data_IF_017515151256
#
_entry.id   IF_017515151256
#
_cell.length_a   1.000
_cell.length_b   1.000
_cell.length_c   1.000
_cell.angle_alpha   90.00
_cell.angle_beta   90.00
_cell.angle_gamma   90.00
#
_symmetry.space_group_name_H-M   'P 1'
#
loop_
_entity.id
_entity.type
_entity.pdbx_description
1 polymer ?
#
# COMPACT_ATOMS: atom_id res chain seq x y z
N UNK A 1 17.90 -20.29 -18.34
CA UNK A 1 16.73 -19.32 -19.22
C UNK A 1 16.87 -18.25 -18.21
N UNK A 2 17.97 -17.25 -18.87
CA UNK A 2 17.33 -15.67 -17.77
C UNK A 2 16.08 -15.39 -18.18
N UNK A 3 15.81 -14.19 -17.35
CA UNK A 3 14.20 -13.74 -16.65
C UNK A 3 14.69 -12.56 -17.96
N UNK A 4 13.51 -13.13 -19.03
CA UNK A 4 13.20 -12.23 -19.88
C UNK A 4 12.64 -11.00 -19.52
N UNK A 5 12.96 -9.40 -19.88
CA UNK A 5 12.67 -8.00 -19.58
C UNK A 5 10.88 -8.04 -19.49
N UNK A 6 10.59 -7.69 -18.16
CA UNK A 6 9.01 -7.70 -17.70
C UNK A 6 8.90 -6.61 -17.55
N UNK A 7 7.94 -5.59 -17.54
CA UNK A 7 7.19 -4.39 -17.14
C UNK A 7 6.15 -4.86 -15.81
N UNK A 8 6.26 -3.13 -14.64
CA UNK A 8 5.09 -3.16 -14.07
C UNK A 8 4.98 -1.82 -13.76
N UNK A 9 3.06 -1.53 -14.00
CA UNK A 9 2.89 0.15 -13.53
C UNK A 9 2.40 -0.24 -12.24
N UNK A 10 2.91 1.09 -11.43
CA UNK A 10 2.40 1.13 -9.81
C UNK A 10 1.72 2.92 -10.35
N UNK A 11 0.37 2.62 -9.41
CA UNK A 11 -0.23 3.87 -9.40
C UNK A 11 -1.26 4.16 -7.97
N UNK A 12 -0.48 4.95 -7.10
CA UNK A 12 -1.51 5.36 -6.22
C UNK A 12 -2.48 5.49 -6.26
N UNK A 13 -3.65 5.01 -5.29
CA UNK A 13 -4.90 5.81 -5.03
C UNK A 13 -4.48 7.10 -4.13
N UNK A 14 -5.52 8.10 -3.66
CA UNK A 14 -5.39 8.84 -2.78
C UNK A 14 -6.29 8.06 -1.63
N UNK A 15 -6.07 8.51 -0.41
CA UNK A 15 -6.18 7.92 0.91
C UNK A 15 -7.83 7.96 0.85
N UNK A 16 -8.82 7.69 1.65
CA UNK A 16 -9.87 7.47 1.43
C UNK A 16 -10.31 6.69 2.77
N UNK A 17 -11.45 7.35 3.58
CA UNK A 17 -12.02 6.60 4.66
C UNK A 17 -13.00 5.67 4.29
N UNK A 18 -13.62 5.48 3.30
CA UNK A 18 -14.15 4.23 2.72
C UNK A 18 -14.21 3.34 1.74
N UNK A 19 -13.11 3.42 1.01
CA UNK A 19 -12.44 2.53 0.23
C UNK A 19 -12.64 0.90 0.42
N UNK A 20 -12.26 0.44 1.15
CA UNK A 20 -12.13 -0.81 1.91
C UNK A 20 -13.64 -1.43 2.56
N UNK A 21 -14.31 -0.73 3.26
CA UNK A 21 -15.33 -0.54 3.77
C UNK A 21 -16.60 0.51 3.69
N UNK A 22 -17.49 0.55 3.91
CA UNK A 22 -18.59 1.86 3.67
C UNK A 22 -18.95 1.99 5.79
N UNK A 23 -19.36 2.88 5.75
CA UNK A 23 -19.78 2.90 7.03
C UNK A 23 -20.93 1.89 7.35
N UNK A 24 -20.89 1.57 8.51
CA UNK A 24 -21.83 0.10 8.93
C UNK A 24 -21.65 0.40 10.30
N UNK A 25 -22.91 -0.43 10.99
CA UNK A 25 -22.80 -1.00 12.89
C UNK A 25 -22.49 -2.39 12.92
N UNK A 26 -22.29 -3.04 13.64
CA UNK A 26 -21.98 -4.56 14.07
C UNK A 26 -22.94 -4.53 15.17
N UNK A 27 -23.66 -5.68 15.33
CA UNK A 27 -24.51 -6.02 17.05
C UNK A 27 -23.75 -6.62 18.18
N UNK A 28 -22.83 -7.03 17.41
CA UNK A 28 -21.62 -7.68 18.27
C UNK A 28 -20.29 -7.99 17.39
N UNK A 29 -19.82 -8.71 18.36
CA UNK A 29 -18.28 -9.24 17.73
C UNK A 29 -18.77 -9.84 16.11
N UNK A 30 -17.95 -9.49 14.85
CA UNK A 30 -17.95 -10.63 13.57
C UNK A 30 -17.40 -9.35 12.73
N UNK A 31 -17.88 -9.77 11.46
CA UNK A 31 -16.98 -9.18 9.72
C UNK A 31 -17.76 -7.90 9.66
N UNK A 32 -16.63 -7.03 9.37
CA UNK A 32 -17.60 -5.93 8.63
C UNK A 32 -17.58 -6.48 6.99
N UNK A 33 -18.82 -5.78 6.18
CA UNK A 33 -18.66 -6.15 4.82
C UNK A 33 -17.54 -5.08 4.10
N UNK A 34 -17.16 -5.78 3.34
CA UNK A 34 -16.09 -5.12 2.60
C UNK A 34 -16.38 -4.84 1.36
N UNK A 35 -15.65 -3.70 0.84
CA UNK A 35 -16.11 -3.44 -0.65
C UNK A 35 -15.30 -4.85 -1.76
N UNK A 36 -15.64 -4.77 -2.89
CA UNK A 36 -15.24 -6.06 -3.88
C UNK A 36 -13.91 -5.52 -3.92
N UNK A 37 -13.72 -4.02 -3.95
CA UNK A 37 -11.75 -3.30 -4.02
C UNK A 37 -11.11 -3.99 -2.86
N UNK A 38 -11.34 -4.29 -2.02
CA UNK A 38 -10.77 -4.37 -0.42
C UNK A 38 -9.72 -5.61 -1.44
N UNK A 39 -10.71 -7.07 -1.71
CA UNK A 39 -10.56 -8.40 -2.10
C UNK A 39 -9.71 -8.13 -3.46
N UNK A 40 -9.90 -7.08 -4.28
CA UNK A 40 -9.07 -7.18 -5.56
C UNK A 40 -7.73 -6.08 -5.26
N UNK A 41 -7.50 -5.52 -4.28
CA UNK A 41 -6.37 -4.92 -4.08
C UNK A 41 -6.79 -3.03 -4.67
N UNK A 42 -7.68 -2.84 -5.33
CA UNK A 42 -8.07 -1.85 -5.68
C UNK A 42 -8.32 -0.62 -4.99
N UNK A 43 -8.19 -0.85 -3.93
CA UNK A 43 -8.53 -0.08 -2.74
C UNK A 43 -7.61 0.98 -2.80
N UNK A 44 -5.64 0.12 -2.78
CA UNK A 44 -4.94 1.30 -2.68
C UNK A 44 -4.43 1.40 -4.00
N UNK A 45 -4.54 1.22 -4.92
CA UNK A 45 -4.35 1.52 -6.58
C UNK A 45 -4.09 0.23 -7.38
N UNK A 46 -3.13 0.36 -8.46
CA UNK A 46 -2.65 -0.71 -9.19
C UNK A 46 -1.22 -0.95 -8.71
N UNK A 47 -1.21 -2.53 -8.48
CA UNK A 47 -0.01 -3.14 -8.07
C UNK A 47 0.75 -2.55 -6.64
N UNK A 48 -0.25 -2.18 -5.92
CA UNK A 48 0.24 -1.15 -4.69
C UNK A 48 -0.29 -1.52 -3.04
N UNK A 49 0.02 -1.61 -2.59
CA UNK A 49 -0.66 -1.87 -1.08
C UNK A 49 -0.46 -0.67 -0.22
N UNK A 50 -1.28 -0.51 0.55
CA UNK A 50 -1.54 0.33 1.86
C UNK A 50 -2.19 0.34 2.79
N UNK A 51 -1.45 1.31 4.34
CA UNK A 51 -2.18 0.63 5.29
C UNK A 51 -3.67 0.75 5.39
N UNK A 52 -4.20 0.16 6.26
CA UNK A 52 -6.14 0.34 6.55
C UNK A 52 -6.28 1.43 7.95
N UNK A 53 -7.42 2.51 7.58
CA UNK A 53 -7.54 3.38 8.37
C UNK A 53 -8.80 2.82 9.07
N UNK A 54 -9.48 3.54 9.69
CA UNK A 54 -10.64 3.32 10.66
C UNK A 54 -11.34 4.41 10.76
N UNK A 55 -12.35 4.70 10.69
CA UNK A 55 -12.93 5.84 11.13
C UNK A 55 -14.19 6.04 11.60
N UNK A 56 -14.86 6.60 12.73
CA UNK A 56 -15.66 6.32 13.39
C UNK A 56 -15.81 7.69 13.96
N UNK A 57 -17.27 8.28 13.84
CA UNK A 57 -17.68 9.72 14.80
C UNK A 57 -18.42 9.22 16.26
N UNK A 58 -17.82 7.81 16.52
CA UNK A 58 -18.33 7.54 18.00
C UNK A 58 -16.76 6.92 18.86
N UNK A 59 -17.08 6.74 20.00
CA UNK A 59 -15.97 5.94 20.74
C UNK A 59 -16.28 4.80 20.59
N UNK A 60 -15.27 3.88 20.31
CA UNK A 60 -14.94 2.60 19.97
C UNK A 60 -13.61 2.22 20.18
N UNK A 61 -12.45 2.58 21.26
CA UNK A 61 -11.32 2.83 21.18
C UNK A 61 -11.01 0.96 22.45
N UNK A 62 -12.74 0.91 22.99
CA UNK A 62 -12.65 -0.30 23.71
C UNK A 62 -12.76 -1.63 22.54
N UNK A 63 -13.12 -1.39 21.41
CA UNK A 63 -12.91 -2.85 20.28
C UNK A 63 -11.15 -2.77 19.58
N UNK A 64 -11.47 -3.64 19.13
CA UNK A 64 -10.20 -4.45 18.78
C UNK A 64 -10.40 -5.10 17.35
N UNK A 65 -9.87 -4.42 15.84
CA UNK A 65 -10.05 -4.60 14.66
C UNK A 65 -9.48 -5.34 14.21
N UNK A 66 -9.47 -6.97 13.89
CA UNK A 66 -8.43 -8.29 12.98
C UNK A 66 -8.52 -7.66 11.95
N UNK A 67 -7.53 -6.88 11.55
CA UNK A 67 -7.68 -6.75 9.51
C UNK A 67 -6.97 -8.00 9.04
N UNK A 68 -6.94 -8.79 8.10
CA UNK A 68 -6.94 -10.35 7.07
C UNK A 68 -6.26 -9.44 5.90
N UNK A 69 -5.22 -9.59 5.27
CA UNK A 69 -5.11 -9.36 3.97
C UNK A 69 -3.86 -10.44 3.33
N UNK A 70 -3.82 -9.91 2.17
CA UNK A 70 -2.20 -10.28 1.90
C UNK A 70 -0.99 -9.03 1.31
N UNK A 71 0.07 -9.20 2.06
CA UNK A 71 1.20 -8.17 1.63
C UNK A 71 2.10 -8.21 0.13
N UNK A 72 2.35 -6.97 -0.21
CA UNK A 72 3.33 -7.00 -1.58
C UNK A 72 3.98 -8.22 -1.91
N UNK A 73 4.43 -9.15 -0.83
CA UNK A 73 4.89 -10.90 -1.57
C UNK A 73 3.33 -11.78 -1.79
N UNK A 74 2.42 -11.29 -1.25
CA UNK A 74 1.25 -12.68 -1.45
C UNK A 74 1.21 -12.98 -0.51
N UNK A 75 1.85 -12.99 0.66
CA UNK A 75 2.03 -13.55 1.85
C UNK A 75 0.45 -13.07 2.53
N UNK A 76 -0.44 -14.06 3.56
CA UNK A 76 -0.99 -13.65 4.39
C UNK A 76 -0.50 -13.09 5.83
N UNK A 77 -1.26 -12.16 5.95
CA UNK A 77 -1.01 -11.28 6.68
C UNK A 77 -2.04 -10.56 8.00
N UNK A 78 -1.61 -10.22 9.10
CA UNK A 78 -2.82 -10.35 10.08
C UNK A 78 -2.15 -8.63 10.83
N UNK A 79 -3.07 -7.62 11.30
CA UNK A 79 -2.83 -6.50 11.77
C UNK A 79 -3.89 -6.25 12.72
N UNK A 80 -3.94 -6.36 14.04
CA UNK A 80 -4.90 -5.58 15.26
C UNK A 80 -4.76 -3.75 15.45
N UNK A 81 -6.06 -3.54 15.16
CA UNK A 81 -6.14 -2.17 14.91
C UNK A 81 -6.92 -1.88 16.06
N UNK A 82 -6.81 -1.05 17.00
CA UNK A 82 -7.38 -0.37 18.44
C UNK A 82 -8.76 0.72 17.62
N UNK A 83 -9.69 0.66 18.04
CA UNK A 83 -10.88 1.56 17.45
C UNK A 83 -10.60 2.83 17.65
N UNK A 84 -11.26 3.87 16.93
CA UNK A 84 -11.09 4.77 17.10
C UNK A 84 -12.28 5.60 18.10
N UNK A 85 -11.42 6.65 18.97
CA UNK A 85 -12.76 7.62 19.72
C UNK A 85 -12.90 8.52 18.79
N UNK A 86 -14.18 9.04 17.79
CA UNK A 86 -14.62 10.36 17.38
C UNK A 86 -13.25 10.24 16.38
N UNK A 87 -12.62 9.94 15.89
CA UNK A 87 -11.52 9.97 15.44
C UNK A 87 -11.35 9.31 13.77
N UNK A 88 -9.86 9.31 13.65
CA UNK A 88 -9.23 8.30 12.60
C UNK A 88 -7.98 7.77 13.02
N UNK A 89 -8.22 6.23 13.04
CA UNK A 89 -6.75 5.89 13.58
C UNK A 89 -6.73 4.87 12.02
N UNK A 90 -4.93 5.06 12.38
CA UNK A 90 -4.70 4.14 11.16
C UNK A 90 -3.70 3.07 11.45
N UNK A 91 -3.74 1.60 11.07
CA UNK A 91 -2.79 0.46 11.57
C UNK A 91 -1.23 1.16 10.36
N UNK A 92 -0.40 0.17 10.67
CA UNK A 92 0.83 0.32 10.33
C UNK A 92 1.91 -0.46 9.32
N UNK A 93 0.39 -1.53 9.05
CA UNK A 93 1.23 -2.87 8.25
C UNK A 93 0.15 -2.30 6.60
N UNK A 94 1.26 -2.80 5.38
CA UNK A 94 0.92 -1.92 4.24
C UNK A 94 0.08 -3.99 3.81
N UNK A 95 -1.18 -3.92 3.60
CA UNK A 95 -1.80 -4.69 2.49
C UNK A 95 -1.82 -4.29 1.45
N UNK A 96 -1.77 -5.33 0.62
CA UNK A 96 -1.90 -5.53 -0.88
C UNK A 96 -3.33 -6.13 -1.56
N UNK A 97 -4.08 -6.43 -0.44
CA UNK A 97 -5.48 -7.17 -0.71
C UNK A 97 -6.18 -7.27 0.85
N UNK A 98 -7.24 -7.02 1.13
CA UNK A 98 -8.29 -7.11 2.47
C UNK A 98 -9.25 -8.28 2.35
N UNK A 99 -9.07 -9.24 3.04
CA UNK A 99 -9.49 -10.31 3.12
C UNK A 99 -11.09 -10.28 4.18
N UNK A 100 -10.21 -9.63 5.37
CA UNK A 100 -11.39 -9.42 6.01
C UNK A 100 -11.17 -8.46 7.01
N UNK A 101 -11.95 -7.94 7.39
CA UNK A 101 -12.15 -6.51 8.99
C UNK A 101 -12.65 -7.31 10.36
N UNK A 102 -12.69 -8.33 10.71
CA UNK A 102 -13.39 -8.81 12.21
C UNK A 102 -13.10 -7.84 13.54
N UNK A 103 -14.57 -7.60 13.85
CA UNK A 103 -14.21 -6.86 15.51
C UNK A 103 -14.44 -7.64 16.70
N UNK A 104 -13.98 -7.42 18.01
CA UNK A 104 -14.01 -8.28 18.82
C UNK A 104 -15.27 -7.56 19.63
N UNK A 105 -16.02 -7.17 19.42
CA UNK A 105 -17.65 -7.04 19.97
C UNK A 105 -18.26 -5.98 18.99
N UNK A 106 -19.28 -5.37 19.80
CA UNK A 106 -20.43 -4.46 19.67
C UNK A 106 -20.02 -3.12 18.49
N UNK A 107 -20.16 -2.58 17.48
CA UNK A 107 -19.89 -1.35 17.26
C UNK A 107 -21.34 -0.67 16.78
N UNK A 108 -21.42 0.26 18.14
CA UNK A 108 -22.71 0.86 18.10
C UNK A 108 -22.34 2.28 17.10
N UNK A 109 -21.81 2.48 16.80
CA UNK A 109 -21.20 4.04 15.76
C UNK A 109 -21.23 3.65 14.66
N UNK A 110 -21.74 4.33 13.82
CA UNK A 110 -21.22 4.31 11.86
C UNK A 110 -19.53 4.23 12.23
N UNK A 111 -19.05 3.00 11.91
CA UNK A 111 -17.51 2.90 11.05
C UNK A 111 -16.98 2.27 10.31
N UNK A 112 -16.82 3.10 9.63
CA UNK A 112 -16.14 2.54 8.00
C UNK A 112 -14.46 2.33 8.20
N UNK A 113 -14.06 1.81 7.00
CA UNK A 113 -12.82 1.65 6.45
C UNK A 113 -12.37 1.73 5.20
N UNK A 114 -10.87 2.18 5.00
CA UNK A 114 -10.31 2.89 3.91
C UNK A 114 -8.51 2.41 4.12
N UNK A 115 -8.10 3.13 3.35
CA UNK A 115 -6.55 3.15 2.81
C UNK A 115 -6.08 4.25 3.38
N UNK A 116 -4.39 4.03 4.13
CA UNK A 116 -3.79 5.06 4.39
C UNK A 116 -3.41 6.10 2.65
N UNK A 117 -1.96 6.95 3.09
CA UNK A 117 -2.01 7.78 1.93
C UNK A 117 -0.53 6.99 1.30
N UNK A 118 0.42 6.72 2.47
CA UNK A 118 1.42 6.25 1.64
C UNK A 118 1.26 4.35 0.72
N UNK A 119 2.23 4.00 -0.02
CA UNK A 119 1.90 2.92 -0.55
C UNK A 119 3.12 2.48 -0.62
N UNK A 120 2.98 0.98 -1.25
CA UNK A 120 4.51 0.03 -1.52
C UNK A 120 3.62 -0.73 -2.30
N UNK A 121 5.13 -1.34 -3.49
CA UNK A 121 4.52 -2.52 -4.12
C UNK A 121 5.87 -3.33 -4.66
N UNK A 122 5.58 -4.36 -4.80
CA UNK A 122 6.53 -5.32 -5.33
C UNK A 122 6.03 -5.34 -6.78
N UNK A 123 7.94 -5.13 -7.14
CA UNK A 123 8.32 -5.08 -8.66
C UNK A 123 8.63 -6.75 -8.84
N UNK A 124 8.90 -7.59 -7.76
CA UNK A 124 9.53 -9.45 -8.03
C UNK A 124 9.61 -9.79 -6.75
N UNK A 125 9.60 -10.85 -6.45
CA UNK A 125 9.49 -10.99 -5.05
C UNK A 125 10.75 -12.28 -4.94
N UNK A 126 11.17 -12.62 -6.46
CA UNK A 126 12.52 -13.37 -6.50
C UNK A 126 14.10 -12.46 -6.82
N UNK A 127 14.94 -12.92 -7.15
CA UNK A 127 16.18 -12.54 -7.75
C UNK A 127 15.60 -11.96 -8.62
N UNK A 128 16.29 -10.65 -8.84
CA UNK A 128 16.17 -9.26 -10.39
C UNK A 128 17.13 -8.96 -10.21
N UNK A 129 16.83 -7.89 -11.53
CA UNK A 129 17.46 -6.57 -11.94
C UNK A 129 16.28 -5.49 -12.09
N UNK A 130 16.22 -4.39 -11.45
CA UNK A 130 15.93 -3.34 -12.05
C UNK A 130 16.52 -3.06 -13.14
N UNK A 131 15.98 -2.28 -14.03
CA UNK A 131 17.04 -2.33 -15.28
C UNK A 131 16.12 -1.04 -16.21
N UNK A 132 15.34 -0.04 -15.45
CA UNK A 132 14.88 1.27 -15.92
C UNK A 132 13.92 1.56 -15.60
N UNK A 133 13.34 2.80 -15.36
CA UNK A 133 12.27 3.20 -15.00
C UNK A 133 11.66 4.57 -15.70
N UNK A 134 10.40 4.63 -15.71
CA UNK A 134 9.65 6.00 -16.09
C UNK A 134 8.44 6.39 -14.93
N UNK A 135 8.71 7.62 -14.29
CA UNK A 135 7.83 7.99 -13.76
C UNK A 135 7.63 9.12 -13.82
N UNK A 136 6.15 9.43 -13.51
CA UNK A 136 5.58 10.82 -12.96
C UNK A 136 5.31 10.89 -11.58
N UNK A 137 6.13 11.84 -11.65
CA UNK A 137 6.34 12.41 -10.34
C UNK A 137 4.89 13.63 -9.62
N UNK A 138 4.62 13.25 -8.63
CA UNK A 138 3.31 14.05 -7.86
C UNK A 138 4.21 15.55 -7.30
N UNK A 139 3.55 16.25 -6.65
CA UNK A 139 3.70 17.36 -5.99
C UNK A 139 4.14 17.12 -4.47
N UNK A 140 4.24 16.17 -4.01
CA UNK A 140 4.85 16.17 -2.40
C UNK A 140 6.23 15.75 -2.90
N UNK A 141 7.45 16.58 -2.23
CA UNK A 141 8.74 16.58 -2.31
C UNK A 141 9.12 15.32 -1.50
N UNK A 142 9.15 14.25 -1.82
CA UNK A 142 9.81 13.16 -0.77
C UNK A 142 10.39 11.88 -2.02
N UNK A 143 11.26 10.81 -1.22
CA UNK A 143 11.99 9.97 -1.75
C UNK A 143 11.43 8.70 -2.54
N UNK A 144 11.02 8.35 -3.91
CA UNK A 144 10.75 7.40 -4.14
C UNK A 144 11.65 6.01 -4.17
N UNK A 145 11.30 5.58 -3.99
CA UNK A 145 12.74 4.28 -2.75
C UNK A 145 12.70 2.46 -3.31
N UNK A 146 13.70 2.12 -4.00
CA UNK A 146 13.69 1.20 -4.38
C UNK A 146 14.29 0.08 -3.43
N UNK A 147 13.76 -0.87 -2.72
CA UNK A 147 13.94 -1.20 -1.70
C UNK A 147 14.51 -3.08 -1.97
N UNK A 148 14.98 -3.58 -0.97
CA UNK A 148 15.08 -5.28 -1.32
C UNK A 148 15.00 -5.87 0.05
N UNK A 149 14.89 -7.14 -0.19
CA UNK A 149 13.75 -8.21 0.97
C UNK A 149 12.61 -8.00 0.93
N UNK A 150 11.57 -6.64 1.39
CA UNK A 150 10.41 -6.73 1.57
C UNK A 150 9.89 -5.12 1.50
N UNK A 151 8.72 -4.96 1.40
CA UNK A 151 8.05 -3.34 1.75
C UNK A 151 8.62 -2.49 2.70
N UNK A 152 9.05 -3.46 3.78
CA UNK A 152 10.15 -2.15 5.01
C UNK A 152 11.69 -2.67 4.82
N UNK A 153 11.85 -3.63 4.26
CA UNK A 153 13.43 -3.57 3.34
C UNK A 153 14.71 -2.30 2.59
N UNK A 154 15.29 -2.80 3.09
CA UNK A 154 16.98 -1.96 2.89
C UNK A 154 16.83 -1.29 1.56
N UNK A 155 16.33 -0.14 1.55
CA UNK A 155 16.70 1.26 0.46
C UNK A 155 17.83 0.84 -0.48
N UNK A 156 17.86 0.12 -1.44
CA UNK A 156 19.47 0.31 -2.82
C UNK A 156 19.16 1.34 -2.91
N UNK A 157 18.50 2.31 -3.74
CA UNK A 157 18.65 3.35 -4.45
C UNK A 157 17.19 4.17 -4.04
N UNK A 158 17.30 5.40 -4.57
CA UNK A 158 15.99 6.48 -4.42
C UNK A 158 15.79 7.47 -5.52
N UNK A 159 15.01 7.81 -5.97
CA UNK A 159 14.48 8.74 -6.44
C UNK A 159 13.80 10.52 -5.71
N UNK A 160 14.70 11.69 -5.68
CA UNK A 160 13.62 12.86 -4.89
C UNK A 160 12.45 13.18 -6.25
N UNK A 161 11.70 13.15 -5.49
CA UNK A 161 10.95 14.25 -6.23
C UNK A 161 11.16 15.55 -5.59
N UNK A 162 12.18 16.43 -6.22
CA UNK A 162 12.74 17.62 -6.11
C UNK A 162 11.82 18.70 -5.53
N UNK A 163 10.88 19.28 -6.09
CA UNK A 163 9.73 19.88 -6.71
C UNK A 163 8.39 19.54 -6.51
N UNK A 164 7.02 20.57 -6.07
CA UNK A 164 5.94 20.57 -5.83
C UNK A 164 5.28 20.35 -7.28
N UNK A 165 6.24 20.47 -8.62
CA UNK A 165 5.54 20.56 -9.54
C UNK A 165 5.54 19.36 -10.01
N UNK A 166 4.73 18.42 -10.43
CA UNK A 166 4.40 17.30 -11.49
C UNK A 166 5.57 17.37 -12.25
N UNK A 167 6.07 16.34 -12.27
CA UNK A 167 7.32 15.72 -13.74
C UNK A 167 6.89 14.79 -14.24
N UNK A 168 7.90 14.55 -15.20
CA UNK A 168 7.82 12.97 -16.09
C UNK A 168 9.34 13.05 -15.83
N UNK A 169 10.11 11.83 -15.06
CA UNK A 169 11.19 11.47 -14.85
C UNK A 169 11.37 10.53 -15.91
N UNK A 170 12.79 10.11 -16.28
CA UNK A 170 13.69 8.93 -17.07
C UNK A 170 14.82 8.74 -15.70
N UNK A 171 15.05 8.30 -15.15
CA UNK A 171 16.10 7.78 -13.91
C UNK A 171 17.02 7.07 -15.06
N UNK A 172 17.92 7.57 -15.33
CA UNK A 172 19.47 6.70 -15.31
C UNK A 172 19.77 5.57 -14.56
N UNK A 173 19.61 4.46 -14.78
CA UNK A 173 19.85 2.82 -14.83
C UNK A 173 21.20 2.43 -15.54
N UNK A 174 22.25 1.78 -15.00
CA UNK A 174 22.92 1.51 -15.65
C UNK A 174 22.88 -0.04 -16.73
N UNK A 175 23.35 0.62 -18.14
CA UNK A 175 22.91 -0.74 -18.40
C UNK A 175 22.86 -2.36 -18.30
N UNK A 176 23.86 -2.60 -17.03
CA UNK A 176 23.32 -3.78 -16.32
C UNK A 176 22.42 -3.77 -15.64
N UNK A 177 21.37 -3.12 -14.96
CA UNK A 177 20.67 -2.94 -14.17
C UNK A 177 21.44 -2.87 -12.93
N UNK A 178 20.78 -2.71 -11.94
CA UNK A 178 20.75 -2.86 -10.53
C UNK A 178 20.04 -4.14 -9.83
N UNK A 179 21.05 -5.20 -9.17
CA UNK A 179 20.60 -6.17 -8.29
C UNK A 179 19.91 -6.39 -7.54
N UNK A 180 18.87 -6.75 -7.07
CA UNK A 180 18.54 -7.21 -6.05
C UNK A 180 18.18 -8.92 -5.56
N UNK A 181 18.71 -9.29 -4.68
CA UNK A 181 19.29 -10.68 -4.24
C UNK A 181 17.53 -11.63 -3.93
N UNK A 182 16.95 -10.63 -3.27
CA UNK A 182 16.23 -11.06 -2.26
C UNK A 182 14.54 -10.41 -2.88
N UNK A 183 14.22 -10.05 -3.60
CA UNK A 183 13.34 -9.39 -4.04
C UNK A 183 13.48 -7.66 -4.30
N UNK A 184 12.71 -7.19 -5.27
CA UNK A 184 12.67 -5.69 -5.34
C UNK A 184 11.29 -5.22 -5.30
N UNK A 185 11.36 -4.04 -4.08
CA UNK A 185 10.06 -3.28 -3.76
C UNK A 185 10.03 -2.13 -4.08
N UNK A 186 9.21 -1.48 -4.27
CA UNK A 186 9.14 -0.13 -4.51
C UNK A 186 8.44 0.75 -3.04
N UNK A 187 8.76 1.90 -2.70
CA UNK A 187 7.70 2.60 -1.70
C UNK A 187 7.87 3.90 -2.34
N UNK A 188 6.54 4.38 -2.25
CA UNK A 188 5.93 5.54 -3.02
C UNK A 188 4.84 6.16 -1.77
N UNK A 189 5.71 6.92 -1.14
CA UNK A 189 5.29 7.84 -0.45
C UNK A 189 4.18 9.38 -0.95
N UNK A 190 3.31 9.24 -0.02
CA UNK A 190 1.66 10.08 -0.20
C UNK A 190 2.39 11.48 -1.19
N UNK A 191 1.43 11.01 -2.17
CA UNK A 191 1.71 12.15 -3.70
C UNK A 191 3.09 12.59 -3.97
N UNK A 192 3.61 11.70 -3.76
CA UNK A 192 5.09 11.92 -4.40
C UNK A 192 5.06 11.13 -5.63
N UNK A 193 3.96 10.22 -6.23
CA UNK A 193 3.82 9.33 -7.48
C UNK A 193 2.57 10.19 -8.29
N UNK A 194 2.66 9.85 -9.04
CA UNK A 194 1.07 9.84 -10.11
C UNK A 194 1.25 8.10 -10.58
N UNK A 195 2.54 7.73 -11.01
CA UNK A 195 2.49 6.20 -11.87
C UNK A 195 4.09 6.65 -11.74
N UNK A 196 4.36 4.84 -11.70
CA UNK A 196 5.92 4.53 -12.19
C UNK A 196 5.85 3.27 -12.71
N UNK A 197 6.23 3.10 -13.91
CA UNK A 197 6.34 2.26 -14.48
C UNK A 197 8.00 1.90 -14.67
N UNK A 198 8.33 0.33 -14.13
CA UNK A 198 9.36 -0.41 -13.61
C UNK A 198 9.86 -1.60 -14.74
N UNK A 199 11.13 -1.73 -15.40
CA UNK A 199 11.07 -2.48 -16.14
C UNK A 199 12.43 -3.53 -15.21
N UNK A 200 12.30 -4.85 -15.25
CA UNK A 200 13.36 -5.71 -14.54
C UNK A 200 13.48 -7.37 -15.13
N UNK A 201 14.25 -7.90 -14.95
CA UNK A 201 14.39 -9.09 -15.50
C UNK A 201 16.17 -9.33 -15.36
#
# INVERSE_FOLDING_TARGET
MGLQLQVKTFKPAAASTTSVAAAQTLGGAGNMSLATAAGTGAYAGTNVGSTISLTSTGNISARTFTVTGTDASGSTITEDITGPNNTTVTGSVFFSTVTQIAVDGAVGTNTSAGNGADTVGAIFTGATRVKGAQITTGGTVADISFKESSQTGTTKFFYTVATTTKDYIEPYIPDDGILFREGAFIDLPSGSVVSATVYYG
#
